data_IF_662108742870
#
_entry.id   IF_662108742870
#
_cell.length_a   1.000
_cell.length_b   1.000
_cell.length_c   1.000
_cell.angle_alpha   90.00
_cell.angle_beta   90.00
_cell.angle_gamma   90.00
#
_symmetry.space_group_name_H-M   'P 1'
#
loop_
_entity.id
_entity.type
_entity.pdbx_description
1 polymer ?
#
# COMPACT_ATOMS: atom_id res chain seq x y z
N UNK A 1 -21.04 -4.56 37.09
CA UNK A 1 -20.47 -4.42 35.54
C UNK A 1 -18.87 -4.55 35.85
N UNK A 2 -18.67 -5.46 34.74
CA UNK A 2 -16.81 -5.93 34.56
C UNK A 2 -15.92 -5.03 34.66
N UNK A 3 -14.89 -5.30 35.76
CA UNK A 3 -13.81 -4.51 35.49
C UNK A 3 -12.57 -4.28 34.69
N UNK A 4 -13.30 -5.25 33.30
CA UNK A 4 -11.77 -5.36 32.59
C UNK A 4 -12.34 -5.06 31.11
N UNK A 5 -11.85 -4.33 30.43
CA UNK A 5 -11.92 -3.78 29.37
C UNK A 5 -12.16 -4.99 28.18
N UNK A 6 -13.37 -4.63 27.14
CA UNK A 6 -13.38 -5.80 26.25
C UNK A 6 -12.43 -6.06 25.57
N UNK A 7 -12.17 -7.69 25.24
CA UNK A 7 -11.08 -8.09 24.45
C UNK A 7 -11.03 -8.57 23.55
N UNK A 8 -9.98 -7.86 22.12
CA UNK A 8 -10.35 -8.00 20.44
C UNK A 8 -9.73 -9.17 20.67
N UNK A 9 -9.80 -10.28 19.90
CA UNK A 9 -8.89 -11.36 19.52
C UNK A 9 -8.16 -10.81 18.48
N UNK A 10 -8.58 -10.56 17.39
CA UNK A 10 -8.10 -10.12 16.26
C UNK A 10 -6.91 -8.86 16.40
N UNK A 11 -7.11 -7.75 17.48
CA UNK A 11 -6.08 -6.69 17.91
C UNK A 11 -6.14 -6.71 19.56
N UNK A 12 -5.24 -8.15 20.14
CA UNK A 12 -4.89 -8.40 21.43
C UNK A 12 -4.18 -7.06 21.77
N UNK A 13 -3.33 -6.53 21.31
CA UNK A 13 -2.70 -4.73 22.41
C UNK A 13 -3.81 -3.56 20.89
N UNK A 14 -4.57 -3.38 20.64
CA UNK A 14 -4.99 -2.24 19.85
C UNK A 14 -3.86 -1.84 19.21
N UNK A 15 -3.66 -2.30 18.16
CA UNK A 15 -2.66 -1.40 17.07
C UNK A 15 -3.61 -0.41 16.61
N UNK A 16 -5.04 -0.78 16.42
CA UNK A 16 -6.17 0.43 15.58
C UNK A 16 -6.15 1.77 16.40
N UNK A 17 -5.85 1.60 17.70
CA UNK A 17 -5.92 2.55 19.00
C UNK A 17 -4.21 3.29 18.88
N UNK A 18 -3.58 2.77 18.20
CA UNK A 18 -1.90 3.71 18.08
C UNK A 18 -1.77 4.32 16.68
N UNK A 19 -2.73 3.97 15.80
CA UNK A 19 -2.81 4.76 15.10
C UNK A 19 -3.12 5.76 14.37
N UNK A 20 -2.82 6.92 13.43
CA UNK A 20 -3.79 8.06 13.25
C UNK A 20 -4.48 7.61 12.39
N UNK A 21 -5.74 8.74 12.28
CA UNK A 21 -6.78 8.59 11.65
C UNK A 21 -6.41 8.48 10.02
N UNK A 22 -5.41 9.02 9.69
CA UNK A 22 -4.76 9.47 8.71
C UNK A 22 -4.21 7.71 8.00
N UNK A 23 -3.60 7.02 8.67
CA UNK A 23 -3.23 5.54 8.91
C UNK A 23 -3.80 4.86 8.84
N UNK A 24 -4.95 4.46 9.71
CA UNK A 24 -6.52 3.89 9.32
C UNK A 24 -7.25 4.08 7.59
N UNK A 25 -7.35 5.82 7.29
CA UNK A 25 -8.14 5.62 6.73
C UNK A 25 -6.92 5.12 5.02
N UNK A 26 -5.48 5.30 5.14
CA UNK A 26 -4.99 4.66 4.19
C UNK A 26 -5.02 3.13 4.10
N UNK A 27 -5.11 2.61 5.73
CA UNK A 27 -5.09 0.99 5.70
C UNK A 27 -6.40 0.33 5.13
N UNK A 28 -7.71 1.35 5.19
CA UNK A 28 -9.12 0.86 4.65
C UNK A 28 -9.10 1.51 3.32
N UNK A 29 -8.61 2.17 3.16
CA UNK A 29 -8.48 2.06 1.61
C UNK A 29 -7.65 1.34 0.84
N UNK A 30 -6.73 1.30 1.15
CA UNK A 30 -5.63 -0.48 0.94
C UNK A 30 -6.33 -1.93 1.10
N UNK A 31 -7.29 -2.02 2.19
CA UNK A 31 -8.31 -3.16 2.47
C UNK A 31 -8.86 -3.14 1.38
N UNK A 32 -10.00 -1.79 0.78
CA UNK A 32 -10.99 -2.08 -0.11
C UNK A 32 -10.71 -2.32 -1.04
N UNK A 33 -9.70 -1.92 -1.73
CA UNK A 33 -8.83 -2.03 -3.40
C UNK A 33 -8.21 -3.80 -3.06
N UNK A 34 -7.59 -4.06 -1.82
CA UNK A 34 -7.16 -5.26 -2.26
C UNK A 34 -8.18 -6.30 -1.83
N UNK A 35 -9.38 -6.46 -1.89
CA UNK A 35 -10.30 -7.21 -1.52
C UNK A 35 -11.38 -7.22 -2.55
N UNK A 36 -11.30 -5.59 -3.65
CA UNK A 36 -12.39 -5.50 -4.44
C UNK A 36 -11.28 -6.19 -5.74
N UNK A 37 -10.28 -5.43 -5.91
CA UNK A 37 -9.84 -5.90 -7.18
C UNK A 37 -9.00 -7.19 -6.76
N UNK A 38 -7.74 -7.21 -5.70
CA UNK A 38 -6.83 -8.00 -6.05
C UNK A 38 -7.47 -9.71 -5.77
N UNK A 39 -8.41 -9.68 -4.72
CA UNK A 39 -9.08 -10.98 -4.46
C UNK A 39 -9.49 -11.82 -5.48
N UNK A 40 -10.22 -10.99 -6.37
CA UNK A 40 -10.93 -11.32 -7.19
C UNK A 40 -10.28 -12.26 -8.41
N UNK A 41 -8.69 -11.91 -8.02
CA UNK A 41 -8.13 -12.57 -9.42
C UNK A 41 -7.32 -13.30 -9.21
N UNK A 42 -6.70 -13.36 -7.73
CA UNK A 42 -5.62 -14.22 -7.58
C UNK A 42 -5.34 -15.44 -7.24
N UNK A 43 -6.75 -16.18 -7.52
CA UNK A 43 -6.64 -18.07 -7.34
C UNK A 43 -6.78 -18.46 -9.03
N UNK A 44 -6.94 -17.82 -10.29
CA UNK A 44 -6.90 -17.72 -11.68
C UNK A 44 -5.56 -17.39 -11.69
N UNK A 45 -4.91 -16.04 -11.26
CA UNK A 45 -3.59 -15.24 -11.98
C UNK A 45 -2.47 -16.39 -11.32
N UNK A 46 -2.71 -16.68 -10.07
CA UNK A 46 -1.67 -17.49 -9.61
C UNK A 46 -1.30 -19.01 -10.45
N UNK A 47 -2.84 -19.66 -10.53
CA UNK A 47 -2.81 -20.95 -11.29
C UNK A 47 -1.82 -21.06 -12.94
N UNK A 48 -2.60 -19.46 -13.20
CA UNK A 48 -2.29 -19.45 -14.94
C UNK A 48 -1.09 -19.06 -15.03
N UNK A 49 -0.48 -18.43 -14.14
CA UNK A 49 1.26 -17.60 -14.05
C UNK A 49 1.13 -16.62 -15.00
N UNK A 50 -0.41 -15.95 -14.77
CA UNK A 50 -0.59 -14.67 -15.97
C UNK A 50 0.18 -13.18 -15.06
N UNK A 51 0.35 -12.35 -16.22
CA UNK A 51 0.50 -11.15 -15.40
C UNK A 51 -0.59 -10.16 -15.46
N UNK A 52 -0.09 -9.07 -14.57
CA UNK A 52 -1.44 -8.23 -14.52
C UNK A 52 -0.82 -6.83 -14.70
N UNK A 53 -0.35 -6.27 -15.79
CA UNK A 53 -0.10 -4.88 -15.98
C UNK A 53 -1.16 -3.78 -15.94
N UNK A 54 -2.32 -4.49 -15.87
CA UNK A 54 -3.19 -2.74 -15.84
C UNK A 54 -3.57 -2.65 -13.96
N UNK A 55 -2.89 -3.83 -13.54
CA UNK A 55 -2.83 -3.30 -12.10
C UNK A 55 -2.01 -2.45 -11.66
N UNK A 56 -0.82 -1.93 -12.23
CA UNK A 56 0.27 -0.88 -12.20
C UNK A 56 -0.78 0.83 -11.97
N UNK A 57 -1.76 1.08 -12.79
CA UNK A 57 -1.98 2.01 -13.14
C UNK A 57 -3.49 2.38 -12.05
N UNK A 58 -4.26 0.95 -11.69
CA UNK A 58 -4.83 0.66 -10.51
C UNK A 58 -4.83 0.99 -9.72
N UNK A 59 -3.52 0.87 -9.01
CA UNK A 59 -2.80 0.71 -7.57
C UNK A 59 -2.22 2.20 -8.00
N UNK A 60 -1.68 2.74 -8.48
CA UNK A 60 -1.80 4.31 -8.72
C UNK A 60 -2.68 4.98 -8.48
N UNK A 61 -3.96 5.08 -9.57
CA UNK A 61 -5.04 5.73 -9.27
C UNK A 61 -5.81 5.35 -7.61
N UNK A 62 -5.32 4.20 -6.83
CA UNK A 62 -5.78 4.40 -5.42
C UNK A 62 -4.65 4.82 -4.78
N UNK A 63 -3.93 5.40 -4.76
CA UNK A 63 -2.56 5.98 -3.80
C UNK A 63 -1.71 5.06 -3.27
N UNK A 64 -1.81 3.69 -4.02
CA UNK A 64 -0.68 2.66 -2.95
C UNK A 64 0.25 2.72 -3.95
N UNK A 65 1.00 3.31 -4.71
CA UNK A 65 1.83 3.40 -5.10
C UNK A 65 2.79 4.83 -4.43
N UNK A 66 3.99 5.09 -4.39
CA UNK A 66 4.77 5.52 -3.59
C UNK A 66 4.18 6.73 -2.86
N UNK A 67 3.59 5.97 -2.10
CA UNK A 67 2.92 6.37 -0.46
C UNK A 67 3.41 7.48 0.16
N UNK A 68 5.08 7.40 0.41
CA UNK A 68 5.99 7.63 0.85
C UNK A 68 6.83 9.23 0.52
N UNK A 69 6.44 9.63 -0.63
CA UNK A 69 6.61 10.81 -1.59
C UNK A 69 6.05 11.43 -1.56
N UNK A 70 6.64 12.91 -1.70
CA UNK A 70 5.81 14.23 -1.49
C UNK A 70 4.72 14.36 -2.70
N UNK A 71 3.93 15.06 -2.21
CA UNK A 71 2.53 15.44 -2.85
C UNK A 71 3.30 16.04 -4.22
N UNK A 72 4.24 16.92 -4.24
CA UNK A 72 4.93 17.51 -5.27
C UNK A 72 5.27 16.79 -6.82
N UNK A 73 5.49 15.54 -6.12
CA UNK A 73 6.35 14.53 -7.27
C UNK A 73 4.93 13.00 -7.25
N UNK A 74 3.38 13.53 -6.67
CA UNK A 74 2.67 12.39 -6.88
C UNK A 74 2.40 11.20 -6.35
N UNK A 75 3.08 11.57 -5.06
CA UNK A 75 2.90 10.44 -3.97
C UNK A 75 1.55 11.08 -3.04
N UNK A 76 1.87 10.92 -1.91
CA UNK A 76 1.03 10.52 -1.20
C UNK A 76 1.64 11.51 0.66
N UNK A 77 2.54 12.03 0.14
CA UNK A 77 3.16 12.22 1.55
C UNK A 77 2.79 11.68 2.87
N UNK A 78 2.17 10.05 2.95
CA UNK A 78 2.18 9.64 3.90
C UNK A 78 3.13 8.87 4.73
N UNK A 79 3.28 8.64 6.59
CA UNK A 79 3.90 7.95 6.88
C UNK A 79 5.06 6.52 6.18
N UNK A 80 5.86 6.20 6.84
CA UNK A 80 6.39 4.66 6.88
C UNK A 80 5.72 3.74 7.30
N UNK A 81 4.68 4.18 8.60
CA UNK A 81 3.47 3.02 9.08
C UNK A 81 2.39 3.04 8.44
N UNK A 82 2.08 3.97 7.94
CA UNK A 82 0.96 4.10 6.45
C UNK A 82 1.40 3.47 4.85
N UNK A 83 2.83 3.21 4.79
CA UNK A 83 3.53 2.26 3.57
C UNK A 83 3.20 1.13 4.22
N UNK A 84 3.63 0.31 5.52
CA UNK A 84 3.57 -1.05 5.88
C UNK A 84 2.21 -1.10 5.90
N UNK A 85 1.22 -0.35 6.38
CA UNK A 85 0.01 -0.75 6.81
C UNK A 85 -0.70 -1.30 4.89
N UNK A 86 -0.18 -0.09 3.96
CA UNK A 86 -1.27 -0.69 2.61
C UNK A 86 0.22 -2.11 2.44
N UNK A 87 1.07 -2.24 2.33
CA UNK A 87 2.28 -3.70 2.06
C UNK A 87 1.11 -4.72 2.61
N UNK A 88 0.82 -4.86 4.04
CA UNK A 88 0.32 -5.25 4.85
C UNK A 88 -1.45 -5.81 4.23
N UNK A 89 -1.90 -4.78 3.76
CA UNK A 89 -3.34 -5.16 3.20
C UNK A 89 -3.63 -5.66 1.46
N UNK A 90 -2.44 -5.22 1.13
CA UNK A 90 -2.33 -6.27 -0.27
C UNK A 90 -1.59 -7.13 -0.21
N UNK A 91 -0.65 -8.07 0.93
CA UNK A 91 -0.07 -9.18 0.51
C UNK A 91 -1.14 -10.00 1.76
N UNK A 92 -1.97 -9.69 2.42
CA UNK A 92 -3.33 -10.32 2.78
C UNK A 92 -3.70 -11.18 1.93
N UNK A 93 -3.86 -10.78 0.56
CA UNK A 93 -4.21 -11.20 -0.48
C UNK A 93 -3.03 -12.04 -1.27
N UNK A 94 -2.14 -11.21 -1.72
CA UNK A 94 -1.27 -12.23 -2.66
C UNK A 94 0.38 -11.30 -2.77
N UNK A 95 1.54 -12.18 -2.06
CA UNK A 95 2.82 -11.76 -2.22
C UNK A 95 3.19 -11.35 -3.21
N UNK A 96 2.69 -11.78 -4.58
CA UNK A 96 3.05 -11.22 -5.92
C UNK A 96 2.79 -9.70 -5.81
N UNK A 97 1.48 -9.63 -5.78
CA UNK A 97 1.13 -7.62 -5.60
C UNK A 97 1.86 -7.14 -5.02
N UNK A 98 2.21 -7.16 -3.65
CA UNK A 98 2.93 -6.80 -3.22
C UNK A 98 4.29 -6.61 -3.66
N UNK A 99 5.06 -7.22 -3.66
CA UNK A 99 6.35 -7.22 -4.85
C UNK A 99 6.22 -6.23 -5.80
N UNK A 100 5.25 -6.30 -6.69
CA UNK A 100 4.93 -5.21 -7.61
C UNK A 100 5.03 -3.92 -6.87
N UNK A 101 4.38 -4.10 -6.04
CA UNK A 101 3.95 -2.36 -5.37
C UNK A 101 5.47 -2.03 -4.51
N UNK A 102 6.14 -2.64 -4.31
CA UNK A 102 7.43 -2.67 -3.54
C UNK A 102 8.73 -2.56 -4.48
N UNK A 103 8.55 -3.32 -6.08
CA UNK A 103 9.70 -2.47 -6.57
C UNK A 103 9.64 -1.71 -7.21
N UNK A 104 8.05 -1.06 -7.28
CA UNK A 104 7.09 0.42 -7.82
C UNK A 104 8.31 1.48 -7.14
N UNK A 105 7.79 1.12 -5.48
CA UNK A 105 7.70 2.33 -4.76
C UNK A 105 9.03 2.09 -4.06
N UNK A 106 9.57 1.19 -3.87
CA UNK A 106 11.22 0.95 -2.96
C UNK A 106 12.26 1.11 -3.75
N UNK A 107 12.03 0.66 -4.92
CA UNK A 107 13.49 0.39 -5.70
C UNK A 107 13.38 1.24 -7.11
N UNK A 108 12.03 2.13 -7.21
CA UNK A 108 12.27 2.54 -8.74
C UNK A 108 11.66 4.59 -8.16
N UNK A 109 10.88 4.45 -7.38
CA UNK A 109 10.54 5.93 -6.97
C UNK A 109 11.32 6.91 -6.29
N UNK A 110 11.59 5.70 -5.27
CA UNK A 110 12.80 6.02 -3.87
C UNK A 110 13.80 6.59 -4.46
N UNK A 111 14.73 5.58 -5.40
CA UNK A 111 16.03 6.01 -6.14
C UNK A 111 15.97 7.54 -6.70
N UNK A 112 14.79 7.22 -7.24
CA UNK A 112 14.35 8.51 -8.10
C UNK A 112 14.89 9.87 -7.50
N UNK A 113 14.15 9.63 -6.63
CA UNK A 113 13.48 10.72 -5.55
C UNK A 113 14.82 11.40 -4.73
N UNK A 114 15.37 10.48 -3.94
CA UNK A 114 16.53 10.52 -3.33
C UNK A 114 18.00 10.81 -3.55
N UNK A 115 18.45 10.00 -4.66
CA UNK A 115 19.14 10.28 -5.66
C UNK A 115 18.97 11.19 -7.32
N UNK A 116 18.11 11.36 -7.94
CA UNK A 116 18.54 11.38 -8.65
C UNK A 116 18.29 13.22 -8.81
N UNK A 117 18.18 14.03 -10.13
CA UNK A 117 18.16 14.93 -10.31
C UNK A 117 16.85 16.18 -10.06
N UNK A 118 16.44 17.00 -10.42
CA UNK A 118 15.41 17.43 -10.05
C UNK A 118 14.58 17.15 -11.53
N UNK A 119 15.20 17.23 -12.49
CA UNK A 119 15.00 17.00 -13.96
C UNK A 119 14.43 15.71 -14.12
N UNK A 120 14.87 14.61 -13.63
CA UNK A 120 14.58 13.21 -12.90
C UNK A 120 13.30 12.88 -12.22
N UNK A 121 13.29 13.81 -11.21
CA UNK A 121 12.04 13.57 -10.25
C UNK A 121 11.10 14.17 -11.26
N UNK A 122 11.01 15.08 -11.79
CA UNK A 122 9.68 16.07 -12.39
C UNK A 122 9.30 15.38 -13.59
N UNK A 123 10.53 14.11 -14.17
CA UNK A 123 10.09 13.71 -15.40
C UNK A 123 9.07 12.42 -15.13
N UNK A 124 10.11 11.52 -14.02
CA UNK A 124 9.53 10.10 -13.87
C UNK A 124 8.49 9.66 -12.99
N UNK A 125 8.52 10.75 -11.94
CA UNK A 125 7.78 10.89 -10.60
C UNK A 125 6.35 10.79 -10.46
N UNK A 126 6.10 11.73 -11.17
CA UNK A 126 4.23 11.97 -11.66
C UNK A 126 3.79 10.90 -12.29
#
# INVERSE_FOLDING_TARGET
MSKFAAFDWADPFGLDDQLTDEERMIRDAAHGFAQSELQTRVIAAYREEVDAPELFPAMGAAGLLGATLPEEYGGANASYVAYGLVAREVERVDSGYRSMMSVQSSLVMYPIYAYGSEEQKRRYLP
#
